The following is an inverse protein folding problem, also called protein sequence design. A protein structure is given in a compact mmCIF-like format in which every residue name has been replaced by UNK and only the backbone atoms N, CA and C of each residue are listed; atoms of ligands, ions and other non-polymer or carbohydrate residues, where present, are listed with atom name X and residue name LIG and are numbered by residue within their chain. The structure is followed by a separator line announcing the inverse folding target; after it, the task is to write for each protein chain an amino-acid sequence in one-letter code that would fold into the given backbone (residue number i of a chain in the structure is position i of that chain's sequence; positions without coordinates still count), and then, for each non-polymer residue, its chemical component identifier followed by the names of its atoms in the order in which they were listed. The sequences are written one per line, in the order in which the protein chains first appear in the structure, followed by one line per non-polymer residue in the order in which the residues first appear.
data_IF_603786525599
#
_entry.id   IF_603786525599
#
_cell.length_a   1.000
_cell.length_b   1.000
_cell.length_c   1.000
_cell.angle_alpha   90.00
_cell.angle_beta   90.00
_cell.angle_gamma   90.00
#
_symmetry.space_group_name_H-M   'P 1'
#
loop_
_entity.id
_entity.type
_entity.pdbx_description
1 polymer ?
#
# COMPACT_ATOMS: atom_id res chain seq x y z
N UNK A 1 9.44 22.72 7.11
CA UNK A 1 8.50 23.52 6.40
C UNK A 1 6.65 22.63 6.00
N UNK A 2 6.03 23.23 6.10
CA UNK A 2 4.62 22.29 6.19
C UNK A 2 4.45 22.40 4.36
N UNK A 3 4.36 20.58 3.92
CA UNK A 3 4.66 21.14 2.42
C UNK A 3 2.85 21.60 2.35
N UNK A 4 2.89 22.97 2.06
CA UNK A 4 1.07 23.27 1.18
C UNK A 4 0.48 22.23 0.10
N UNK A 5 0.86 21.55 -0.25
CA UNK A 5 0.53 20.61 -1.17
C UNK A 5 0.19 18.69 -1.18
N UNK A 6 0.63 18.44 0.34
CA UNK A 6 0.50 17.15 0.47
C UNK A 6 -0.96 17.15 0.62
N UNK A 7 -1.17 15.70 -0.18
CA UNK A 7 -2.94 15.08 0.04
C UNK A 7 -2.78 13.55 0.72
N UNK A 8 -4.03 13.19 0.97
CA UNK A 8 -3.80 12.06 1.61
C UNK A 8 -5.70 11.36 1.30
N UNK A 9 -5.82 10.07 1.28
CA UNK A 9 -6.13 9.04 1.34
C UNK A 9 -6.38 7.86 2.25
N UNK A 10 -7.70 7.77 3.01
CA UNK A 10 -7.69 6.47 3.86
C UNK A 10 -8.58 5.34 2.44
N UNK A 11 -8.05 4.15 2.57
CA UNK A 11 -8.75 3.42 1.78
C UNK A 11 -9.35 2.11 2.61
N UNK A 12 -10.52 1.65 2.68
CA UNK A 12 -10.85 0.22 3.70
C UNK A 12 -10.44 -0.96 3.36
N UNK A 13 -10.04 -1.47 4.11
CA UNK A 13 -9.39 -3.00 3.48
C UNK A 13 -10.04 -3.86 2.37
N UNK A 14 -8.64 -4.19 2.05
CA UNK A 14 -8.69 -4.82 0.75
C UNK A 14 -7.61 -5.50 0.70
N UNK A 15 -7.74 -6.65 -0.34
CA UNK A 15 -6.19 -7.39 -0.76
C UNK A 15 -5.32 -7.30 -0.88
N UNK A 16 -4.09 -6.71 -0.35
CA UNK A 16 -2.79 -6.48 -0.54
C UNK A 16 -2.44 -5.88 -2.24
N UNK A 17 -2.47 -7.27 -2.80
CA UNK A 17 -2.50 -7.60 -4.54
C UNK A 17 -3.64 -6.13 -5.07
N UNK A 18 -4.64 -6.04 -4.84
CA UNK A 18 -5.35 -5.19 -5.25
C UNK A 18 -5.17 -4.01 -5.08
N UNK A 19 -4.49 -3.61 -4.05
CA UNK A 19 -4.07 -2.37 -3.73
C UNK A 19 -2.65 -1.63 -4.56
N UNK A 20 -1.56 -3.16 -4.65
CA UNK A 20 -0.41 -2.73 -5.51
C UNK A 20 -1.19 -2.04 -6.95
N UNK A 21 -1.54 -2.90 -7.39
CA UNK A 21 -2.49 -3.04 -8.69
C UNK A 21 -2.51 -1.58 -9.34
N UNK A 22 -3.08 -1.31 -8.27
CA UNK A 22 -4.04 0.35 -8.16
C UNK A 22 -2.51 1.53 -9.09
N UNK A 23 -1.30 0.61 -8.73
CA UNK A 23 -0.05 2.35 -8.72
C UNK A 23 0.19 1.62 -10.12
N UNK A 24 0.68 0.81 -11.21
CA UNK A 24 1.07 0.07 -11.91
C UNK A 24 2.28 -0.63 -11.68
N UNK A 25 3.06 -0.79 -12.41
CA UNK A 25 4.70 -0.99 -12.48
C UNK A 25 5.34 0.20 -11.84
N UNK A 26 5.48 0.12 -10.25
CA UNK A 26 6.49 1.20 -9.83
C UNK A 26 7.43 0.31 -8.52
N UNK A 27 8.57 1.54 -8.30
CA UNK A 27 9.18 0.89 -7.41
C UNK A 27 8.67 0.68 -5.75
N UNK A 28 8.91 0.07 -5.23
CA UNK A 28 8.50 -0.74 -3.80
C UNK A 28 9.30 -1.13 -2.41
N UNK A 29 9.61 0.46 -1.60
CA UNK A 29 10.68 0.53 -0.37
C UNK A 29 9.74 0.07 0.67
N UNK A 30 9.83 -1.04 1.21
CA UNK A 30 9.53 -1.75 2.53
C UNK A 30 9.58 -1.29 3.28
N UNK A 31 9.48 -0.38 4.38
CA UNK A 31 9.59 -0.31 5.66
C UNK A 31 9.77 -1.31 6.97
N UNK A 32 8.05 -1.60 6.64
CA UNK A 32 7.92 -2.36 8.07
C UNK A 32 6.81 -3.52 7.33
N UNK A 33 6.35 -4.23 7.44
CA UNK A 33 5.38 -5.43 7.24
C UNK A 33 5.22 -6.64 7.76
N UNK A 34 4.54 -6.43 8.15
CA UNK A 34 3.91 -7.69 9.56
C UNK A 34 2.54 -8.62 8.60
N UNK A 35 2.35 -10.14 8.86
CA UNK A 35 1.77 -10.59 7.95
C UNK A 35 1.25 -12.19 9.43
N UNK A 36 -0.05 -12.16 9.75
CA UNK A 36 -0.33 -13.50 10.30
C UNK A 36 0.04 -15.14 9.85
N UNK A 37 0.10 -15.00 8.57
CA UNK A 37 0.20 -16.12 7.61
C UNK A 37 1.15 -17.15 7.71
N UNK A 38 2.15 -17.63 9.14
CA UNK A 38 2.50 -18.36 9.70
C UNK A 38 2.44 -18.69 11.27
N UNK A 39 2.26 -19.91 11.08
CA UNK A 39 2.08 -20.26 12.42
C UNK A 39 2.55 -19.86 13.69
N UNK A 40 1.48 -19.31 14.95
CA UNK A 40 1.90 -19.11 16.54
C UNK A 40 2.85 -17.60 16.81
N UNK A 41 3.51 -17.37 15.96
CA UNK A 41 4.12 -16.13 16.23
C UNK A 41 5.05 -15.12 15.01
N UNK A 42 3.74 -15.11 14.06
CA UNK A 42 4.18 -14.81 12.15
C UNK A 42 4.40 -13.34 12.26
N UNK A 43 5.96 -13.27 11.70
CA UNK A 43 6.92 -12.51 11.31
C UNK A 43 7.35 -13.18 9.87
N UNK A 44 6.38 -12.46 8.49
CA UNK A 44 7.36 -12.44 7.80
C UNK A 44 8.91 -11.78 7.50
N UNK A 45 9.85 -12.23 7.79
CA UNK A 45 11.58 -11.78 7.57
C UNK A 45 11.31 -10.99 6.70
N UNK A 46 12.13 -9.75 6.83
CA UNK A 46 11.96 -8.22 6.15
C UNK A 46 13.23 -8.88 4.74
N UNK A 47 13.78 -10.33 4.80
CA UNK A 47 14.22 -10.68 4.13
C UNK A 47 13.41 -11.43 2.61
N UNK A 48 12.47 -11.84 2.98
CA UNK A 48 11.40 -12.15 2.47
C UNK A 48 11.43 -11.01 1.11
N UNK A 49 11.03 -10.04 1.52
CA UNK A 49 10.49 -9.00 0.83
C UNK A 49 11.77 -7.68 0.23
N UNK A 50 13.10 -8.17 0.69
CA UNK A 50 14.08 -7.29 0.16
C UNK A 50 14.50 -7.31 -1.58
N UNK A 51 13.97 -8.89 -1.87
CA UNK A 51 14.46 -9.35 -3.21
C UNK A 51 12.97 -8.89 -4.47
N UNK A 52 11.95 -8.24 -3.70
CA UNK A 52 10.81 -7.93 -4.82
C UNK A 52 11.47 -6.03 -5.12
N UNK A 53 10.94 -5.55 -5.85
CA UNK A 53 11.74 -4.15 -5.97
C UNK A 53 10.50 -3.56 -6.54
N UNK A 54 9.31 -4.21 -7.25
CA UNK A 54 8.66 -3.49 -7.54
C UNK A 54 7.00 -4.45 -7.36
N UNK A 55 5.97 -3.34 -7.40
CA UNK A 55 4.90 -3.55 -7.42
C UNK A 55 4.12 -5.20 -8.48
N UNK A 56 4.59 -5.25 -9.44
CA UNK A 56 4.59 -6.15 -10.39
C UNK A 56 5.41 -7.50 -9.96
N UNK A 57 6.18 -7.36 -9.34
CA UNK A 57 7.06 -8.77 -8.92
C UNK A 57 6.48 -9.00 -7.40
N UNK A 58 5.73 -8.21 -6.71
CA UNK A 58 4.98 -8.33 -5.50
C UNK A 58 3.54 -9.08 -5.64
N UNK A 59 2.93 -8.71 -6.79
CA UNK A 59 1.66 -9.60 -7.63
C UNK A 59 2.02 -10.74 -7.94
N UNK A 60 2.84 -10.99 -8.27
CA UNK A 60 3.73 -12.20 -8.70
C UNK A 60 3.68 -13.63 -8.31
N UNK A 61 3.67 -13.18 -6.23
CA UNK A 61 4.24 -13.85 -5.79
C UNK A 61 3.04 -15.05 -5.45
N UNK A 62 3.21 -16.49 -5.43
CA UNK A 62 2.39 -16.71 -5.11
C UNK A 62 1.23 -16.79 -3.66
N UNK A 63 1.97 -16.01 -2.47
CA UNK A 63 1.65 -15.17 -1.41
C UNK A 63 0.77 -13.95 -1.50
N UNK A 64 -0.52 -14.74 -1.47
CA UNK A 64 -2.02 -13.21 -1.00
C UNK A 64 -1.66 -12.74 -0.26
N UNK A 65 -1.04 -12.12 0.73
CA UNK A 65 -0.81 -11.35 2.18
C UNK A 65 -2.18 -11.16 2.30
N UNK A 66 -2.92 -12.70 2.36
CA UNK A 66 -4.85 -12.55 3.23
C UNK A 66 -4.81 -12.10 4.57
N UNK A 67 -3.30 -12.27 5.41
CA UNK A 67 -3.48 -12.40 6.68
C UNK A 67 -2.61 -10.77 7.29
N UNK A 68 -2.92 -9.55 6.50
CA UNK A 68 -1.86 -8.55 6.52
C UNK A 68 -2.04 -8.09 7.68
N UNK A 69 -0.54 -7.45 8.06
CA UNK A 69 -1.54 -7.13 10.12
C UNK A 69 -0.62 -5.49 9.80
N UNK A 70 0.41 -5.31 9.29
CA UNK A 70 0.89 -4.05 9.02
C UNK A 70 1.85 -3.76 7.99
N UNK A 71 1.69 -2.44 7.28
CA UNK A 71 2.32 -2.26 6.06
C UNK A 71 3.03 -0.56 5.88
N UNK A 72 4.43 -0.50 6.22
CA UNK A 72 4.91 0.71 6.32
C UNK A 72 5.95 0.79 5.07
N UNK A 73 5.36 1.72 4.21
CA UNK A 73 6.33 1.73 2.97
C UNK A 73 6.22 2.79 1.71
N UNK A 74 7.03 2.99 0.82
CA UNK A 74 6.80 3.75 -0.54
C UNK A 74 6.68 2.92 -1.40
N UNK A 75 5.73 3.32 -2.79
CA UNK A 75 5.39 2.41 -3.89
C UNK A 75 5.55 3.90 -4.82
N UNK A 76 6.74 4.22 -5.57
CA UNK A 76 7.28 5.14 -6.52
C UNK A 76 7.27 6.51 -5.55
N UNK A 77 5.99 7.43 -5.74
CA UNK A 77 5.66 8.66 -5.05
C UNK A 77 4.98 8.51 -3.82
N UNK A 78 4.16 7.42 -3.44
CA UNK A 78 3.31 7.48 -2.71
C UNK A 78 4.07 7.01 -1.30
N UNK A 79 3.37 7.44 -0.54
CA UNK A 79 3.85 6.99 1.39
C UNK A 79 2.50 5.99 1.59
N UNK A 80 2.60 4.69 1.83
CA UNK A 80 1.75 3.84 2.35
C UNK A 80 1.77 2.90 3.77
N UNK A 81 0.61 3.88 4.30
CA UNK A 81 0.51 2.81 5.75
C UNK A 81 -0.50 2.15 5.78
N UNK A 82 -0.65 0.60 5.95
CA UNK A 82 -1.39 -0.08 6.43
C UNK A 82 -1.64 -0.10 8.46
N UNK A 83 -2.42 0.44 8.50
CA UNK A 83 -3.04 -0.34 10.20
C UNK A 83 -4.73 -0.05 10.32
N UNK A 84 -5.05 -0.97 11.82
CA UNK A 84 -6.44 -0.78 12.01
C UNK A 84 -7.54 -1.71 10.46
N UNK A 85 -6.80 -2.06 10.02
CA UNK A 85 -7.79 -1.91 8.89
C UNK A 85 -7.76 -1.10 7.70
N UNK A 86 -7.17 -0.26 7.25
CA UNK A 86 -7.31 0.94 6.69
C UNK A 86 -5.79 1.17 6.05
N UNK A 87 -5.75 1.04 4.37
CA UNK A 87 -4.16 1.88 3.91
C UNK A 87 -4.68 3.67 4.34
N UNK A 88 -3.42 3.95 4.61
CA UNK A 88 -3.26 5.48 4.47
C UNK A 88 -2.55 6.08 3.03
N UNK A 89 -3.03 6.70 2.45
CA UNK A 89 -2.14 6.72 1.02
C UNK A 89 -1.70 7.95 1.05
N UNK A 90 -0.18 8.54 1.02
CA UNK A 90 -0.26 10.13 0.69
C UNK A 90 0.65 10.35 -0.13
N UNK A 91 0.61 11.47 -0.83
CA UNK A 91 1.48 11.78 -1.77
C UNK A 91 1.34 13.58 -2.42
N UNK A 92 1.33 14.07 -3.21
CA UNK A 92 1.48 15.30 -3.95
C UNK A 92 -0.03 15.19 -4.32
N UNK A 93 -1.10 16.51 -4.26
CA UNK A 93 -2.31 16.17 -4.94
C UNK A 93 -2.35 15.41 -5.97
N UNK A 94 -1.57 15.99 -7.19
CA UNK A 94 -1.90 15.95 -8.70
C UNK A 94 -1.48 13.91 -8.41
N UNK A 95 -0.87 13.62 -7.70
CA UNK A 95 -0.76 11.70 -7.64
C UNK A 95 -1.77 11.17 -6.91
N UNK A 96 -2.00 11.92 -5.90
CA UNK A 96 -3.27 11.30 -5.37
C UNK A 96 -4.54 11.55 -6.18
N UNK A 97 -5.06 12.26 -6.89
CA UNK A 97 -5.55 12.13 -8.34
C UNK A 97 -5.71 11.37 -9.33
N UNK A 98 -4.65 10.54 -9.52
CA UNK A 98 -4.54 9.81 -10.16
C UNK A 98 -4.48 8.63 -9.84
N UNK A 99 -4.41 7.91 -8.40
CA UNK A 99 -4.78 6.78 -7.89
C UNK A 99 -5.85 6.70 -7.12
N UNK A 100 -6.86 8.05 -7.01
CA UNK A 100 -8.17 8.28 -6.89
C UNK A 100 -8.80 7.67 -8.46
N UNK A 101 -8.58 7.54 -9.45
CA UNK A 101 -9.00 7.54 -10.81
C UNK A 101 -8.93 5.89 -10.68
N UNK A 102 -7.86 5.33 -10.81
CA UNK A 102 -7.46 3.62 -10.52
C UNK A 102 -8.66 3.53 -9.74
N UNK A 103 -8.52 3.76 -8.66
CA UNK A 103 -9.59 2.93 -7.16
C UNK A 103 -11.18 3.22 -7.98
N UNK A 104 -11.06 4.16 -8.71
CA UNK A 104 -12.55 4.18 -9.03
C UNK A 104 -13.08 3.22 -10.14
N UNK A 105 -12.14 2.96 -11.35
CA UNK A 105 -12.25 2.53 -12.17
C UNK A 105 -12.45 1.04 -11.86
N UNK A 106 -12.08 0.72 -10.69
CA UNK A 106 -12.38 -1.10 -9.91
C UNK A 106 -13.04 -0.58 -8.92
N UNK A 107 -14.00 0.48 -8.60
CA UNK A 107 -15.12 0.11 -8.01
C UNK A 107 -15.01 0.13 -6.02
N UNK A 108 -13.46 0.51 -6.10
CA UNK A 108 -12.79 1.01 -4.90
C UNK A 108 -13.17 2.56 -4.37
N UNK A 109 -13.98 2.20 -2.85
CA UNK A 109 -14.41 4.05 -2.27
C UNK A 109 -13.00 4.16 -1.51
N UNK A 110 -12.98 5.33 -1.19
CA UNK A 110 -11.81 5.96 -0.22
C UNK A 110 -12.41 6.90 0.80
N UNK A 111 -11.94 7.44 1.90
CA UNK A 111 -12.31 8.89 2.18
C UNK A 111 -11.00 10.09 2.19
N UNK A 112 -11.28 11.24 1.65
CA UNK A 112 -10.43 11.94 1.46
C UNK A 112 -10.29 12.58 3.39
N UNK A 113 -8.79 12.47 3.36
CA UNK A 113 -8.07 13.66 4.93
C UNK A 113 -8.54 14.83 4.56
N UNK A 114 -9.21 15.73 4.95
CA UNK A 114 -9.09 16.81 5.04
C UNK A 114 -7.79 17.47 6.30
N UNK A 115 -7.11 18.10 6.05
CA UNK A 115 -6.24 18.82 7.07
C UNK A 115 -6.65 20.15 6.83
#
# INVERSE_FOLDING_TARGET
MKDKNMAEITIADIPFKVLLSCFGTEKVEIMELGDTGYGREGFVDESWFKRYKTTDELCQQPYDFGGLVIFDGQIGRYTITYVDGYYQVSSSQKDIEKIQHELRSRGITWQERRR
#
